data_IF_953417907188
#
_entry.id   IF_953417907188
#
_cell.length_a   1.000
_cell.length_b   1.000
_cell.length_c   1.000
_cell.angle_alpha   90.00
_cell.angle_beta   90.00
_cell.angle_gamma   90.00
#
_symmetry.space_group_name_H-M   'P 1'
#
loop_
_entity.id
_entity.type
_entity.pdbx_description
1 polymer ?
#
# COMPACT_ATOMS: atom_id res chain seq x y z
N UNK A 1 18.56 11.90 -10.29
CA UNK A 1 17.96 10.33 -10.23
C UNK A 1 16.78 10.59 -9.26
N UNK A 2 15.55 10.53 -9.02
CA UNK A 2 15.13 10.22 -7.90
C UNK A 2 14.96 8.65 -7.65
N UNK A 3 14.87 8.04 -6.30
CA UNK A 3 14.69 6.46 -6.42
C UNK A 3 13.49 6.60 -5.60
N UNK A 4 11.89 5.28 -6.45
CA UNK A 4 11.18 5.25 -5.59
C UNK A 4 11.31 4.87 -3.76
N UNK A 5 10.51 5.12 -3.25
CA UNK A 5 10.37 5.06 -1.82
C UNK A 5 9.20 4.02 -1.70
N UNK A 6 9.05 3.31 -0.88
CA UNK A 6 8.04 1.82 -0.56
C UNK A 6 8.11 2.32 0.56
N UNK A 7 7.13 2.00 1.45
CA UNK A 7 6.86 2.05 2.91
C UNK A 7 6.50 0.66 3.51
N UNK A 8 7.05 -0.10 4.36
CA UNK A 8 6.39 -1.05 4.72
C UNK A 8 6.73 -1.76 6.27
N UNK A 9 6.54 -0.96 7.30
CA UNK A 9 6.25 -0.38 8.74
C UNK A 9 5.15 -0.14 9.02
N UNK A 10 4.13 -0.82 9.93
CA UNK A 10 2.93 -0.30 10.33
C UNK A 10 2.03 0.33 9.38
N UNK A 11 1.97 -0.40 8.87
CA UNK A 11 0.86 -0.33 7.51
C UNK A 11 -0.09 -0.70 7.72
N UNK A 12 -1.58 0.27 8.15
CA UNK A 12 -2.75 -0.47 8.26
C UNK A 12 -4.15 0.71 7.59
N UNK A 13 -4.95 0.49 7.65
CA UNK A 13 -6.13 1.51 6.94
C UNK A 13 -6.15 2.75 7.90
N UNK A 14 -5.92 3.12 8.98
CA UNK A 14 -5.81 3.67 9.81
C UNK A 14 -4.06 4.89 9.11
N UNK A 15 -3.52 4.05 8.92
CA UNK A 15 -2.16 5.00 8.61
C UNK A 15 -1.47 4.94 7.13
N UNK A 16 -2.32 3.89 6.25
CA UNK A 16 -1.91 3.69 4.23
C UNK A 16 -2.13 5.40 3.97
N UNK A 17 -3.04 6.52 4.07
CA UNK A 17 -2.86 7.65 3.29
C UNK A 17 -2.15 8.70 3.72
N UNK A 18 -1.48 8.64 5.26
CA UNK A 18 -0.85 9.30 5.44
C UNK A 18 0.65 8.77 5.00
N UNK A 19 0.74 7.39 4.67
CA UNK A 19 2.44 6.81 4.66
C UNK A 19 2.65 7.35 3.42
N UNK A 20 1.50 7.00 2.29
CA UNK A 20 1.63 7.67 0.89
C UNK A 20 1.68 9.09 0.97
N UNK A 21 1.04 10.07 1.37
CA UNK A 21 1.65 11.13 1.67
C UNK A 21 2.99 11.75 1.49
N UNK A 22 3.64 10.52 1.58
CA UNK A 22 5.52 11.16 1.76
C UNK A 22 6.19 9.64 1.17
N UNK A 23 5.54 8.65 0.10
CA UNK A 23 5.73 7.55 0.15
C UNK A 23 5.48 7.63 -1.56
N UNK A 24 6.19 6.65 -2.41
CA UNK A 24 5.76 6.29 -3.80
C UNK A 24 4.58 5.07 -3.84
N UNK A 25 4.92 4.48 -2.86
CA UNK A 25 4.07 2.99 -2.58
C UNK A 25 3.77 2.72 -1.23
N UNK A 26 3.59 1.23 -0.37
CA UNK A 26 3.63 0.64 0.56
C UNK A 26 3.44 -1.19 0.50
N UNK A 27 4.72 -1.27 1.28
CA UNK A 27 4.57 -3.10 1.58
C UNK A 27 3.79 -3.11 2.51
N UNK A 28 2.69 -4.31 2.55
CA UNK A 28 2.03 -4.60 3.52
C UNK A 28 2.53 -6.33 3.92
N UNK A 29 2.44 -6.13 5.23
CA UNK A 29 2.62 -7.84 5.25
C UNK A 29 1.44 -7.82 6.32
N UNK A 30 1.84 -8.12 7.90
CA UNK A 30 1.35 -8.85 9.45
C UNK A 30 0.06 -8.12 8.62
N UNK A 31 -1.29 -6.98 8.60
CA UNK A 31 -2.10 -6.23 8.60
C UNK A 31 -2.95 -7.43 7.66
N UNK A 32 -2.71 -7.50 6.53
CA UNK A 32 -3.28 -8.60 5.16
C UNK A 32 -3.09 -9.80 5.76
N UNK A 33 -3.13 -10.57 7.07
CA UNK A 33 -2.22 -11.96 7.64
C UNK A 33 -2.89 -12.27 9.07
N UNK A 34 -3.98 -11.50 9.20
CA UNK A 34 -4.63 -11.27 10.46
C UNK A 34 -3.29 -11.43 12.20
N UNK A 35 -2.59 -10.50 11.68
CA UNK A 35 -1.57 -10.58 12.66
C UNK A 35 0.12 -11.30 12.52
N UNK A 36 -0.14 -12.17 11.63
CA UNK A 36 0.72 -13.61 11.49
C UNK A 36 1.24 -13.72 9.87
N UNK A 37 2.53 -13.81 9.96
CA UNK A 37 3.17 -13.69 8.49
C UNK A 37 2.87 -15.00 7.78
N UNK A 38 2.97 -15.88 8.54
CA UNK A 38 2.39 -17.65 7.76
C UNK A 38 0.99 -18.26 7.51
N UNK A 39 -0.02 -16.66 8.03
CA UNK A 39 -1.24 -16.94 8.01
C UNK A 39 -1.66 -16.80 6.58
N UNK A 40 -2.58 -17.36 5.96
CA UNK A 40 -2.92 -16.82 4.25
C UNK A 40 -3.47 -15.52 4.36
N UNK A 41 -3.34 -14.29 3.25
CA UNK A 41 -3.52 -13.23 2.98
C UNK A 41 -5.46 -13.26 3.05
N UNK A 42 -5.83 -12.13 3.81
CA UNK A 42 -7.28 -11.99 4.10
C UNK A 42 -7.42 -11.20 3.01
N UNK A 43 -8.92 -11.40 2.22
CA UNK A 43 -9.23 -10.70 1.17
C UNK A 43 -10.07 -9.54 1.61
N UNK A 44 -10.78 -9.55 2.61
CA UNK A 44 -11.86 -8.20 3.16
C UNK A 44 -10.64 -7.03 3.88
N UNK A 45 -9.28 -7.67 4.36
CA UNK A 45 -7.93 -6.85 4.73
C UNK A 45 -7.31 -5.39 3.33
N UNK A 46 -7.32 -6.58 2.90
CA UNK A 46 -6.80 -6.13 1.40
C UNK A 46 -7.76 -4.88 0.91
N UNK A 47 -9.19 -5.48 0.36
CA UNK A 47 -10.59 -4.52 0.58
C UNK A 47 -10.07 -3.19 1.26
N UNK A 48 -10.29 -3.51 2.52
CA UNK A 48 -10.41 -2.18 3.42
C UNK A 48 -9.22 -1.71 3.38
N UNK A 49 -7.60 -1.95 3.23
CA UNK A 49 -6.51 -0.85 2.64
C UNK A 49 -6.28 -0.55 1.53
N UNK A 50 -6.90 -0.43 1.20
CA UNK A 50 -6.86 -0.32 -0.83
C UNK A 50 -7.86 0.73 -0.99
N UNK A 51 -9.02 0.59 -0.32
CA UNK A 51 -9.82 1.69 0.26
C UNK A 51 -9.60 2.81 0.90
N UNK A 52 -9.19 2.45 2.36
CA UNK A 52 -8.26 3.36 2.95
C UNK A 52 -6.42 4.46 2.36
N UNK A 53 -6.04 3.56 1.70
CA UNK A 53 -5.42 4.41 0.49
C UNK A 53 -5.91 5.42 -0.35
N UNK A 54 -7.11 5.09 -0.34
CA UNK A 54 -7.54 5.78 -1.58
C UNK A 54 -6.99 5.13 -2.91
N UNK A 55 -8.13 5.07 -4.09
CA UNK A 55 -7.70 4.70 -5.81
C UNK A 55 -6.64 5.67 -6.04
N UNK A 56 -5.55 5.40 -6.21
CA UNK A 56 -4.50 6.02 -7.01
C UNK A 56 -5.28 5.93 -8.64
N UNK A 57 -5.60 7.25 -9.38
CA UNK A 57 -5.45 6.94 -10.40
C UNK A 57 -4.18 6.64 -11.12
N UNK A 58 -4.40 6.16 -11.94
CA UNK A 58 -3.02 6.30 -13.08
C UNK A 58 -2.99 6.79 -13.53
N UNK A 59 -1.61 7.31 -13.46
CA UNK A 59 -1.10 8.82 -14.06
C UNK A 59 -1.32 8.05 -16.00
N UNK A 60 -0.93 9.23 -17.10
CA UNK A 60 -1.02 8.62 -18.11
C UNK A 60 -0.35 8.26 -18.43
N UNK A 61 0.06 6.63 -19.17
CA UNK A 61 1.13 6.08 -19.59
C UNK A 61 2.01 6.69 -20.50
N UNK A 62 3.07 6.76 -19.68
CA UNK A 62 4.46 7.90 -20.09
C UNK A 62 4.36 6.88 -21.35
N UNK A 63 4.66 8.05 -22.45
CA UNK A 63 4.69 8.06 -23.77
C UNK A 63 6.33 7.63 -23.80
N UNK A 64 6.47 6.56 -24.10
CA UNK A 64 7.65 6.10 -24.54
C UNK A 64 8.54 6.38 -26.06
N UNK A 65 9.32 7.34 -25.45
CA UNK A 65 9.97 8.24 -26.47
C UNK A 65 11.23 7.71 -26.71
#
# INVERSE_FOLDING_TARGET
>A
VSVPLILGGGVEPATARRALDGSDGLIVGRYLRAGSLTAPVDQARVESLVEAAGRVQPGPPEAVR
#
